data_IF_455074333551
#
_entry.id   IF_455074333551
#
_cell.length_a   1.000
_cell.length_b   1.000
_cell.length_c   1.000
_cell.angle_alpha   90.00
_cell.angle_beta   90.00
_cell.angle_gamma   90.00
#
_symmetry.space_group_name_H-M   'P 1'
#
loop_
_entity.id
_entity.type
_entity.pdbx_description
1 polymer ?
#
# COMPACT_ATOMS: atom_id res chain seq x y z
N UNK A 1 -21.04 6.25 -19.76
CA UNK A 1 -19.85 5.49 -20.42
C UNK A 1 -19.14 6.06 -19.22
N UNK A 2 -18.91 6.49 -18.29
CA UNK A 2 -18.68 7.80 -16.80
C UNK A 2 -18.40 7.21 -15.93
N UNK A 3 -19.72 6.58 -15.30
CA UNK A 3 -19.69 6.65 -13.62
C UNK A 3 -18.63 4.92 -13.84
N UNK A 4 -18.02 3.84 -14.16
CA UNK A 4 -17.37 2.62 -13.67
C UNK A 4 -15.48 3.10 -13.33
N UNK A 5 -15.84 4.69 -13.97
CA UNK A 5 -13.90 4.79 -13.19
C UNK A 5 -14.07 5.67 -12.17
N UNK A 6 -15.26 6.49 -11.98
CA UNK A 6 -14.71 6.87 -10.62
C UNK A 6 -15.15 6.34 -9.15
N UNK A 7 -15.63 5.10 -9.27
CA UNK A 7 -15.46 4.16 -8.43
C UNK A 7 -14.89 3.53 -7.95
N UNK A 8 -13.71 3.48 -9.01
CA UNK A 8 -12.28 2.90 -8.43
C UNK A 8 -11.19 3.79 -7.87
N UNK A 9 -11.59 5.39 -7.80
CA UNK A 9 -10.96 6.06 -7.21
C UNK A 9 -11.32 6.97 -6.29
N UNK A 10 -12.43 6.17 -5.01
CA UNK A 10 -12.49 6.61 -3.73
C UNK A 10 -11.85 5.45 -2.35
N UNK A 11 -10.72 5.22 -3.00
CA UNK A 11 -9.58 4.39 -1.67
C UNK A 11 -8.85 5.57 -1.07
N UNK A 12 -8.95 7.04 -1.44
CA UNK A 12 -7.82 7.29 -0.78
C UNK A 12 -8.13 8.84 -0.14
N UNK A 13 -9.63 9.18 0.11
CA UNK A 13 -10.03 10.62 0.30
C UNK A 13 -10.36 10.47 1.88
N UNK A 14 -11.02 9.39 2.34
CA UNK A 14 -11.66 9.47 3.96
C UNK A 14 -11.17 8.42 4.67
N UNK A 15 -9.76 8.67 6.04
CA UNK A 15 -9.83 9.49 6.82
C UNK A 15 -9.13 9.93 7.28
N UNK A 16 -9.30 11.43 7.22
CA UNK A 16 -8.09 12.67 7.75
C UNK A 16 -9.94 13.19 8.61
N UNK A 17 -10.16 12.56 9.38
CA UNK A 17 -10.62 13.21 10.78
C UNK A 17 -10.09 13.44 11.70
N UNK A 18 -9.47 14.55 11.87
CA UNK A 18 -8.95 14.95 13.19
C UNK A 18 -9.57 14.47 14.40
N UNK A 19 -9.16 13.37 15.09
CA UNK A 19 -9.44 13.45 16.11
C UNK A 19 -8.82 14.47 17.06
N UNK A 20 -9.36 15.19 17.49
CA UNK A 20 -9.40 16.63 18.11
C UNK A 20 -8.07 16.58 18.76
N UNK A 21 -6.80 16.64 18.94
CA UNK A 21 -5.95 16.75 19.59
C UNK A 21 -4.27 16.33 19.52
N UNK A 22 -4.20 15.78 18.65
CA UNK A 22 -2.80 14.87 18.59
C UNK A 22 -2.83 15.33 16.39
N UNK A 23 -2.10 16.24 16.20
CA UNK A 23 -1.74 16.41 14.83
C UNK A 23 -0.55 15.02 14.43
N UNK A 24 -1.16 13.95 14.21
CA UNK A 24 0.00 13.06 13.70
C UNK A 24 0.92 13.72 12.22
N UNK A 25 2.05 13.49 12.10
CA UNK A 25 2.46 13.94 11.23
C UNK A 25 2.35 13.09 9.70
N UNK A 26 1.92 13.74 8.76
CA UNK A 26 1.23 13.17 7.46
C UNK A 26 3.05 12.82 6.74
N UNK A 27 2.38 11.62 6.59
CA UNK A 27 3.97 11.40 5.80
C UNK A 27 4.30 11.89 4.79
N UNK A 28 5.08 12.02 4.18
CA UNK A 28 6.08 12.62 2.98
C UNK A 28 5.70 11.97 1.53
N UNK A 29 5.05 12.28 0.92
CA UNK A 29 4.94 11.60 -0.55
C UNK A 29 5.88 10.77 -0.93
N UNK A 30 5.13 9.98 -1.12
CA UNK A 30 6.62 8.41 -1.71
C UNK A 30 7.81 9.07 -3.26
N UNK A 31 8.53 8.77 -2.93
CA UNK A 31 9.78 8.92 -3.81
C UNK A 31 9.69 8.14 -4.95
N UNK A 32 9.74 8.15 -6.29
CA UNK A 32 9.93 6.84 -7.46
C UNK A 32 11.01 7.57 -7.99
N UNK A 33 12.55 6.76 -8.05
CA UNK A 33 13.54 6.79 -8.82
C UNK A 33 13.14 5.71 -10.17
N UNK A 34 13.51 6.10 -11.36
CA UNK A 34 13.29 5.20 -12.55
C UNK A 34 14.84 4.25 -12.52
N UNK A 35 14.62 3.30 -12.79
CA UNK A 35 15.33 2.03 -13.04
C UNK A 35 15.46 1.70 -14.56
N UNK A 36 16.40 0.95 -14.81
CA UNK A 36 16.37 0.38 -16.59
C UNK A 36 15.15 -0.65 -16.29
N UNK A 37 14.76 -1.04 -15.39
CA UNK A 37 13.34 -2.10 -15.31
C UNK A 37 12.38 -2.13 -13.92
N UNK A 38 11.89 -0.53 -14.12
CA UNK A 38 10.80 -0.21 -13.39
C UNK A 38 11.30 1.12 -12.44
N UNK A 39 11.03 0.79 -11.53
CA UNK A 39 11.16 2.18 -10.19
C UNK A 39 11.39 1.59 -8.96
N UNK A 40 12.32 2.37 -8.15
CA UNK A 40 12.49 2.01 -6.72
C UNK A 40 12.25 3.32 -5.96
N UNK A 41 11.28 2.63 -4.82
CA UNK A 41 10.28 3.52 -4.21
C UNK A 41 10.66 3.69 -2.87
N UNK A 42 10.62 4.69 -2.22
CA UNK A 42 10.99 5.34 -1.10
C UNK A 42 9.62 5.50 -0.61
N UNK A 43 9.49 5.65 0.87
CA UNK A 43 8.14 6.57 0.98
C UNK A 43 8.65 6.29 2.56
N UNK A 44 8.67 7.59 3.25
CA UNK A 44 9.10 7.70 4.38
C UNK A 44 8.07 8.48 5.35
N UNK A 45 8.14 7.70 7.05
CA UNK A 45 7.47 8.52 7.74
C UNK A 45 8.05 8.24 9.46
N UNK A 46 7.75 9.64 10.12
CA UNK A 46 8.37 9.92 11.11
C UNK A 46 10.17 9.92 11.12
N UNK A 47 10.65 8.82 11.72
CA UNK A 47 12.23 8.42 11.87
C UNK A 47 12.51 7.01 10.94
N UNK A 48 11.71 6.43 10.32
CA UNK A 48 11.90 5.20 9.30
C UNK A 48 11.24 5.71 8.00
N UNK A 49 11.52 4.91 6.88
CA UNK A 49 10.92 5.02 5.73
C UNK A 49 11.14 3.16 5.13
N UNK A 50 9.92 2.74 4.12
CA UNK A 50 9.67 1.94 3.46
C UNK A 50 10.67 1.83 2.32
N UNK A 51 11.23 1.06 1.89
CA UNK A 51 11.90 0.81 0.25
C UNK A 51 11.20 -0.35 -0.46
N UNK A 52 10.61 0.18 -1.48
CA UNK A 52 10.04 -1.31 -2.64
C UNK A 52 10.30 -0.83 -3.93
N UNK A 53 10.74 -2.09 -4.56
CA UNK A 53 10.56 -1.68 -6.19
C UNK A 53 9.51 -2.73 -7.12
N UNK A 54 8.65 -1.44 -8.39
CA UNK A 54 8.12 -1.78 -8.82
C UNK A 54 8.79 -2.15 -9.96
N UNK A 55 8.84 -3.83 -10.72
CA UNK A 55 9.50 -4.06 -11.56
C UNK A 55 8.56 -4.24 -12.89
N UNK A 56 9.46 -4.01 -13.88
CA UNK A 56 8.52 -3.71 -15.17
C UNK A 56 8.23 -2.67 -15.66
N UNK A 57 9.01 -2.23 -17.50
CA UNK A 57 8.73 -1.27 -17.51
C UNK A 57 7.82 -0.41 -18.32
N UNK A 58 6.39 -1.73 -18.21
CA UNK A 58 5.07 -1.46 -18.53
C UNK A 58 4.17 -0.18 -17.05
N UNK A 59 5.12 -0.39 -16.10
CA UNK A 59 4.51 0.23 -14.67
C UNK A 59 4.33 2.02 -15.11
N UNK A 60 3.63 2.83 -14.84
CA UNK A 60 2.83 4.26 -14.78
C UNK A 60 2.83 4.69 -13.70
N UNK A 61 3.16 5.55 -13.15
CA UNK A 61 3.09 6.42 -11.93
C UNK A 61 1.69 7.06 -12.30
N UNK A 62 0.55 6.82 -11.72
CA UNK A 62 -0.38 7.55 -11.94
C UNK A 62 -0.99 9.24 -11.34
N UNK A 63 -0.12 9.15 -9.72
CA UNK A 63 0.31 9.90 -8.83
C UNK A 63 1.00 9.46 -7.83
N UNK A 64 1.69 10.32 -6.81
CA UNK A 64 2.76 9.71 -5.63
C UNK A 64 1.97 8.87 -5.02
N UNK A 65 0.58 7.87 -4.62
CA UNK A 65 0.35 7.19 -4.19
C UNK A 65 -0.27 5.81 -5.39
N UNK A 66 -0.40 6.26 -5.98
CA UNK A 66 -1.18 5.67 -7.34
C UNK A 66 -0.46 5.24 -8.04
N UNK A 67 -0.04 4.01 -9.05
CA UNK A 67 0.50 2.91 -9.64
C UNK A 67 0.07 1.88 -10.36
N UNK A 68 -0.42 2.20 -12.09
CA UNK A 68 -0.81 1.03 -12.57
C UNK A 68 0.34 0.02 -13.21
N UNK A 69 0.23 -0.95 -12.39
CA UNK A 69 1.50 -2.05 -12.59
C UNK A 69 1.34 -2.57 -13.52
N UNK A 70 0.52 -2.66 -14.03
CA UNK A 70 0.23 -3.81 -15.92
C UNK A 70 -0.92 -3.38 -16.27
N UNK A 71 -1.88 -4.27 -17.40
CA UNK A 71 -3.23 -3.78 -17.92
C UNK A 71 -4.01 -4.09 -17.09
N UNK A 72 -4.96 -3.52 -16.07
CA UNK A 72 -6.00 -3.57 -15.16
C UNK A 72 -5.43 -4.03 -13.99
N UNK A 73 -4.07 -3.71 -13.60
CA UNK A 73 -4.10 -4.17 -12.40
C UNK A 73 -2.98 -3.08 -11.59
N UNK A 74 -3.93 -2.24 -10.66
CA UNK A 74 -3.68 -1.09 -9.94
C UNK A 74 -2.54 -1.26 -8.90
N UNK A 75 -1.83 -0.66 -8.31
CA UNK A 75 -0.97 -0.60 -6.71
C UNK A 75 -1.82 0.72 -6.24
N UNK A 76 -2.42 1.13 -5.11
CA UNK A 76 -2.43 1.96 -4.06
C UNK A 76 -0.97 1.95 -2.73
N UNK A 77 -0.38 2.84 -2.31
CA UNK A 77 0.54 2.63 -1.39
C UNK A 77 0.13 3.77 -0.04
N UNK A 78 0.01 3.24 0.93
CA UNK A 78 -0.27 3.77 1.97
C UNK A 78 0.42 3.69 3.50
N UNK A 79 -0.38 4.47 4.17
CA UNK A 79 0.42 3.97 5.61
C UNK A 79 -0.83 4.03 6.58
N UNK A 80 -0.82 3.55 7.36
CA UNK A 80 -1.64 2.98 8.57
C UNK A 80 -1.12 3.35 10.18
N UNK A 81 -1.64 4.61 10.70
CA UNK A 81 -1.05 5.00 12.62
C UNK A 81 -1.53 3.65 13.15
N UNK A 82 -0.48 3.35 14.32
CA UNK A 82 -1.15 2.84 15.36
C UNK A 82 -2.26 2.76 15.71
N UNK A 83 -2.16 4.52 16.10
CA UNK A 83 -3.41 4.92 16.87
C UNK A 83 -4.98 4.42 16.51
N UNK A 84 -4.58 4.23 15.33
CA UNK A 84 -6.16 3.47 13.97
C UNK A 84 -6.11 2.21 14.33
N UNK A 85 -5.09 1.48 14.53
CA UNK A 85 -5.25 0.38 15.28
C UNK A 85 -5.17 -0.26 16.35
N UNK A 86 -6.22 0.69 17.47
CA UNK A 86 -5.99 0.67 18.66
C UNK A 86 -4.86 0.41 19.42
N UNK A 87 -3.59 0.94 18.99
CA UNK A 87 -2.62 0.29 19.65
C UNK A 87 -2.18 -0.74 19.79
N UNK A 88 -2.54 -2.04 19.37
CA UNK A 88 -2.38 -3.16 18.80
C UNK A 88 -0.78 -3.58 19.34
N UNK A 89 -0.18 -4.22 19.66
CA UNK A 89 0.60 -5.59 19.77
C UNK A 89 1.29 -6.23 18.40
N UNK A 90 0.07 -6.73 17.33
CA UNK A 90 0.69 -7.28 16.40
C UNK A 90 -0.38 -6.32 15.41
N UNK A 91 0.48 -5.03 14.97
CA UNK A 91 -0.09 -4.62 14.07
C UNK A 91 -0.55 -4.89 12.27
N UNK A 92 0.19 -5.98 12.18
CA UNK A 92 -0.05 -6.58 10.99
C UNK A 92 -1.30 -6.85 10.83
N UNK A 93 -1.78 -7.82 12.12
CA UNK A 93 -3.54 -8.55 12.19
C UNK A 93 -3.98 -7.59 12.26
N UNK A 94 -3.59 -6.03 13.30
CA UNK A 94 -4.76 -5.34 13.91
C UNK A 94 -5.46 -4.63 12.43
N UNK A 95 -4.02 -4.56 11.38
CA UNK A 95 -4.51 -4.02 9.97
C UNK A 95 -5.37 -4.39 9.42
N UNK A 96 -5.04 -5.85 9.10
CA UNK A 96 -5.74 -6.18 8.54
C UNK A 96 -7.20 -6.58 8.59
N UNK A 97 -7.57 -6.83 10.00
CA UNK A 97 -8.95 -6.83 10.78
C UNK A 97 -9.48 -5.22 10.53
N UNK A 98 -8.85 -4.53 10.93
CA UNK A 98 -9.54 -2.97 11.18
C UNK A 98 -9.99 -2.86 9.02
N UNK A 99 -8.97 -3.59 7.68
CA UNK A 99 -9.77 -3.01 6.40
C UNK A 99 -10.74 -3.77 6.21
N UNK A 100 -11.17 -5.05 6.77
CA UNK A 100 -12.00 -6.47 6.99
C UNK A 100 -13.37 -5.52 7.67
N UNK A 101 -13.37 -4.68 9.02
CA UNK A 101 -14.26 -4.49 9.64
C UNK A 101 -14.38 -2.93 8.97
N UNK A 102 -13.97 -2.75 8.38
CA UNK A 102 -14.45 -1.41 7.60
C UNK A 102 -15.32 -1.50 6.22
N UNK A 103 -14.78 -2.72 5.93
CA UNK A 103 -15.54 -3.01 4.13
C UNK A 103 -17.27 -3.16 5.10
N UNK A 104 -17.30 -4.32 5.78
CA UNK A 104 -18.07 -5.29 6.41
C UNK A 104 -19.29 -3.80 6.96
N UNK A 105 -18.89 -2.30 7.06
CA UNK A 105 -20.11 -1.72 7.16
C UNK A 105 -19.94 -0.80 5.51
N UNK A 106 -20.09 -1.22 4.55
CA UNK A 106 -20.02 -0.63 3.25
C UNK A 106 -20.11 -1.34 2.41
N UNK A 107 -20.67 -2.95 2.10
CA UNK A 107 -20.33 -3.75 1.28
C UNK A 107 -21.55 -5.10 2.13
N UNK A 108 -21.91 -5.80 1.18
CA UNK A 108 -23.23 -6.81 2.13
C UNK A 108 -22.20 -8.27 2.34
N UNK A 109 -21.44 -8.55 1.81
CA UNK A 109 -20.23 -9.27 2.41
C UNK A 109 -19.13 -9.22 1.90
N UNK A 110 -18.08 -9.45 2.99
CA UNK A 110 -16.58 -9.30 3.04
C UNK A 110 -15.88 -10.68 3.19
N UNK A 111 -14.95 -11.40 2.76
CA UNK A 111 -14.34 -12.54 2.53
C UNK A 111 -13.15 -11.78 2.71
N UNK A 112 -12.01 -12.57 3.58
CA UNK A 112 -10.35 -12.16 4.13
C UNK A 112 -10.09 -13.78 3.74
N UNK A 113 -8.79 -13.75 3.31
CA UNK A 113 -7.61 -15.03 3.30
C UNK A 113 -6.29 -14.49 3.33
N UNK A 114 -5.84 -15.28 4.38
CA UNK A 114 -4.12 -14.93 5.13
C UNK A 114 -3.62 -15.59 3.64
N UNK A 115 -2.69 -14.68 3.08
CA UNK A 115 -1.64 -15.53 2.10
C UNK A 115 -0.21 -15.22 2.07
N UNK A 116 -0.03 -16.43 3.47
CA UNK A 116 1.52 -16.73 3.99
C UNK A 116 2.61 -17.61 2.82
N UNK A 117 0.97 -17.81 1.77
CA UNK A 117 2.12 -18.63 0.58
C UNK A 117 2.88 -17.59 -0.20
N UNK A 118 2.28 -16.18 0.08
CA UNK A 118 3.19 -15.20 -0.56
C UNK A 118 4.04 -14.82 -0.07
N UNK A 119 4.63 -14.76 0.96
CA UNK A 119 5.64 -14.29 2.02
C UNK A 119 6.86 -14.79 2.05
N UNK A 120 6.58 -15.85 1.98
CA UNK A 120 8.05 -16.89 2.21
C UNK A 120 8.66 -17.11 3.64
N UNK A 121 9.65 -16.88 3.98
CA UNK A 121 10.15 -16.96 5.51
C UNK A 121 10.22 -15.93 6.31
N UNK A 122 9.32 -14.71 5.40
CA UNK A 122 9.20 -13.20 6.50
C UNK A 122 8.56 -13.22 7.78
N UNK A 123 9.16 -12.54 8.34
CA UNK A 123 7.86 -12.62 9.61
C UNK A 123 7.09 -11.14 9.83
N UNK A 124 7.82 -9.90 9.28
CA UNK A 124 7.76 -8.53 9.40
C UNK A 124 6.90 -8.19 8.59
N UNK A 125 6.09 -9.09 7.11
CA UNK A 125 5.29 -8.71 6.20
C UNK A 125 4.29 -9.24 6.32
N UNK A 126 3.02 -9.02 6.08
CA UNK A 126 1.74 -10.32 5.87
C UNK A 126 1.21 -9.72 4.57
N UNK A 127 0.86 -10.49 3.91
CA UNK A 127 -0.26 -10.34 3.09
C UNK A 127 -1.66 -11.21 3.14
N UNK A 128 -2.37 -10.15 3.03
CA UNK A 128 -4.39 -10.44 3.17
C UNK A 128 -4.92 -10.21 1.90
N UNK A 129 -5.83 -11.28 1.64
CA UNK A 129 -6.29 -10.89 0.09
C UNK A 129 -8.04 -10.54 0.93
N UNK A 130 -8.41 -9.71 0.34
CA UNK A 130 -10.30 -9.10 0.85
C UNK A 130 -10.43 -8.90 -0.67
N UNK A 131 -11.96 -9.80 -0.61
CA UNK A 131 -13.04 -9.56 -1.51
C UNK A 131 -14.11 -8.74 -0.73
N UNK A 132 -14.32 -8.13 -1.55
CA UNK A 132 -15.69 -7.20 -1.25
C UNK A 132 -16.45 -7.29 -2.17
N UNK A 133 -18.23 -7.73 -1.80
CA UNK A 133 -19.04 -8.05 -2.65
C UNK A 133 -20.13 -7.02 -2.28
N UNK A 134 -21.15 -6.48 -3.35
CA UNK A 134 -21.84 -5.92 -3.78
C UNK A 134 -23.41 -7.03 -3.73
N UNK A 135 -24.27 -6.26 -3.61
CA UNK A 135 -25.65 -7.30 -4.23
C UNK A 135 -25.65 -7.95 -5.62
N UNK A 136 -24.47 -7.74 -6.28
CA UNK A 136 -24.57 -7.79 -8.17
C UNK A 136 -23.19 -8.82 -8.45
N UNK A 137 -22.43 -9.30 -6.98
CA UNK A 137 -21.26 -9.94 -7.20
C UNK A 137 -20.14 -9.56 -6.48
N UNK A 138 -19.23 -9.95 -7.10
CA UNK A 138 -17.57 -9.36 -6.42
C UNK A 138 -17.48 -7.93 -7.22
N UNK A 139 -17.61 -7.14 -6.28
CA UNK A 139 -17.04 -5.77 -6.59
C UNK A 139 -15.64 -5.32 -6.80
N UNK A 140 -14.79 -5.69 -5.53
CA UNK A 140 -13.19 -5.59 -5.50
C UNK A 140 -12.92 -6.89 -4.84
N UNK A 141 -11.24 -7.16 -5.57
CA UNK A 141 -10.94 -8.17 -5.04
C UNK A 141 -9.34 -7.43 -4.85
N UNK A 142 -8.42 -7.34 -3.53
CA UNK A 142 -7.27 -6.45 -3.27
C UNK A 142 -6.29 -7.62 -2.23
N UNK A 143 -5.50 -7.43 -2.79
CA UNK A 143 -3.70 -7.88 -1.85
C UNK A 143 -3.11 -6.87 -1.44
N UNK A 144 -3.43 -6.76 0.18
CA UNK A 144 -2.94 -6.22 1.04
C UNK A 144 -1.49 -6.74 1.79
N UNK A 145 -0.43 -5.59 1.29
CA UNK A 145 1.22 -6.33 1.83
C UNK A 145 1.08 -5.04 2.77
N UNK A 146 1.35 -5.57 4.30
CA UNK A 146 1.53 -4.91 5.09
C UNK A 146 3.06 -4.80 5.54
N UNK A 147 3.97 -4.06 5.85
CA UNK A 147 4.86 -3.72 6.53
C UNK A 147 5.04 -3.25 7.89
N UNK A 148 5.34 -4.11 9.02
CA UNK A 148 4.93 -3.06 10.29
C UNK A 148 6.14 -2.42 10.69
N UNK A 149 5.72 -1.29 10.80
CA UNK A 149 6.79 -0.24 11.76
C UNK A 149 6.41 -0.02 13.46
N UNK A 150 7.18 0.62 13.74
CA UNK A 150 7.02 1.13 14.89
C UNK A 150 5.73 1.55 15.87
N UNK A 151 5.26 2.58 15.00
CA UNK A 151 4.56 4.21 14.81
C UNK A 151 3.03 3.46 14.10
N UNK A 152 3.26 2.93 13.49
CA UNK A 152 2.15 2.09 12.54
C UNK A 152 2.09 1.30 11.17
N UNK A 153 2.05 1.05 9.73
CA UNK A 153 2.44 -0.18 9.19
C UNK A 153 2.08 1.02 7.81
N UNK A 154 3.23 0.09 6.76
CA UNK A 154 3.54 0.52 5.38
C UNK A 154 2.79 -0.47 4.64
N UNK A 155 1.49 0.63 3.76
CA UNK A 155 0.57 -0.48 2.67
C UNK A 155 1.17 -0.79 1.57
N UNK A 156 1.03 -1.83 0.47
CA UNK A 156 0.69 -1.86 -1.02
C UNK A 156 -0.49 -2.87 -0.93
N UNK A 157 -1.09 -1.93 -1.61
CA UNK A 157 -2.84 -2.68 -1.39
C UNK A 157 -2.89 -2.81 -3.38
N UNK A 158 -2.92 -3.71 -3.96
CA UNK A 158 -2.98 -4.56 -5.32
C UNK A 158 -4.14 -4.86 -5.51
N UNK A 159 -4.61 -4.39 -6.79
CA UNK A 159 -5.95 -5.12 -7.12
C UNK A 159 -5.71 -4.80 -8.49
N UNK A 160 -6.93 -5.31 -9.21
CA UNK A 160 -7.05 -7.14 -8.20
C UNK A 160 -6.80 -7.94 -8.39
N UNK A 161 -7.14 -8.43 -6.95
CA UNK A 161 -6.49 -10.37 -6.29
C UNK A 161 -6.69 -11.18 -7.50
N UNK A 162 -6.06 -12.03 -7.96
CA UNK A 162 -5.81 -12.80 -8.63
C UNK A 162 -5.00 -14.07 -8.87
N UNK A 163 -4.51 -15.15 -9.14
CA UNK A 163 -4.07 -16.15 -8.86
C UNK A 163 -2.71 -15.73 -9.87
N UNK A 164 -2.74 -15.19 -10.90
CA UNK A 164 -2.31 -14.77 -12.22
C UNK A 164 -1.12 -13.18 -11.78
N UNK A 165 -1.70 -12.77 -10.68
CA UNK A 165 -0.52 -11.39 -9.94
C UNK A 165 0.39 -12.18 -9.06
N UNK A 166 0.11 -13.48 -8.31
CA UNK A 166 0.97 -13.78 -7.50
C UNK A 166 2.31 -13.73 -7.34
N UNK A 167 2.69 -13.77 -8.67
CA UNK A 167 4.41 -13.36 -9.09
C UNK A 167 4.89 -12.49 -8.58
N UNK A 168 3.98 -11.34 -9.26
CA UNK A 168 4.22 -9.99 -9.14
C UNK A 168 4.16 -9.22 -7.30
N UNK A 169 3.08 -9.81 -7.17
CA UNK A 169 2.66 -9.88 -5.34
C UNK A 169 3.87 -10.39 -4.93
N UNK A 170 4.74 -11.46 -5.02
CA UNK A 170 5.92 -12.33 -4.38
C UNK A 170 7.12 -11.03 -4.60
N UNK A 171 7.58 -11.02 -6.03
CA UNK A 171 8.21 -9.49 -5.86
C UNK A 171 8.12 -8.53 -5.28
N UNK A 172 6.79 -7.93 -5.06
CA UNK A 172 6.61 -6.51 -4.71
C UNK A 172 6.72 -7.07 -2.91
N UNK A 173 6.55 -8.10 -2.05
CA UNK A 173 6.68 -8.74 -0.95
C UNK A 173 8.21 -8.56 -0.91
N UNK A 174 8.90 -9.36 -1.48
CA UNK A 174 10.91 -9.33 -1.78
C UNK A 174 11.23 -8.66 -1.69
N UNK A 175 11.02 -7.09 -1.91
CA UNK A 175 11.91 -6.01 -2.41
C UNK A 175 10.63 -4.98 -1.22
N UNK A 176 9.91 -5.09 -0.61
CA UNK A 176 9.30 -4.39 0.32
C UNK A 176 10.09 -4.12 1.80
N UNK A 177 11.19 -3.36 2.23
CA UNK A 177 11.62 -3.27 2.97
C UNK A 177 11.65 -2.05 3.94
N UNK A 178 11.98 -2.02 5.77
CA UNK A 178 12.06 -1.13 5.79
C UNK A 178 13.18 -0.91 6.89
N UNK A 179 13.58 0.31 6.37
CA UNK A 179 14.76 1.18 6.64
C UNK A 179 14.58 1.96 8.06
N UNK A 180 15.44 1.11 9.01
CA UNK A 180 15.33 2.17 10.59
C UNK A 180 16.22 3.19 10.79
N UNK A 181 15.90 4.37 9.76
CA UNK A 181 16.39 5.73 10.16
C UNK A 181 15.22 6.13 9.34
N UNK A 182 15.52 7.88 9.72
CA UNK A 182 15.27 9.19 8.77
C UNK A 182 15.74 9.02 7.72
N UNK A 183 14.82 8.99 6.25
CA UNK A 183 15.24 9.66 5.10
C UNK A 183 15.46 11.32 5.46
N UNK A 184 16.98 11.23 5.63
CA UNK A 184 17.32 12.56 5.39
C UNK A 184 16.92 13.36 4.53
N UNK A 185 17.48 15.29 4.57
CA UNK A 185 17.13 16.01 3.88
C UNK A 185 18.05 16.06 2.72
N UNK A 186 19.62 15.46 2.73
CA UNK A 186 20.45 14.93 1.39
C UNK A 186 20.20 14.38 0.81
N UNK A 187 19.75 13.00 1.20
CA UNK A 187 19.37 12.02 0.27
C UNK A 187 17.74 12.15 0.25
N UNK A 188 16.96 12.73 0.70
CA UNK A 188 15.58 13.39 0.06
C UNK A 188 15.47 14.28 -1.43
N UNK A 189 16.64 15.33 -1.17
CA UNK A 189 16.69 16.17 -2.25
C UNK A 189 17.07 15.48 -3.35
N UNK A 190 18.23 14.52 -3.45
CA UNK A 190 18.97 13.81 -4.30
C UNK A 190 18.09 12.56 -5.14
N UNK A 191 16.98 11.84 -3.95
CA UNK A 191 16.66 11.21 -4.68
C UNK A 191 15.18 11.62 -5.43
N UNK A 192 14.55 13.14 -4.97
CA UNK A 192 13.65 13.56 -5.52
C UNK A 192 14.14 14.22 -7.13
N UNK A 193 15.68 14.59 -6.97
CA UNK A 193 16.28 14.97 -7.94
C UNK A 193 15.85 14.18 -9.57
N UNK A 194 16.53 12.79 -8.62
CA UNK A 194 17.00 11.74 -9.72
C UNK A 194 15.43 11.43 -10.46
N UNK A 195 14.71 11.16 -9.40
CA UNK A 195 12.97 11.60 -10.11
C UNK A 195 12.34 12.02 -11.01
N UNK A 196 12.82 13.21 -10.72
CA UNK A 196 12.46 14.31 -11.57
C UNK A 196 13.24 14.52 -13.19
N UNK A 197 14.63 13.96 -12.93
CA UNK A 197 15.36 13.68 -14.20
C UNK A 197 14.91 12.69 -15.41
N UNK A 198 13.84 12.02 -14.64
CA UNK A 198 13.84 10.70 -15.62
C UNK A 198 12.00 11.06 -16.28
N UNK A 199 11.48 11.97 -15.92
CA UNK A 199 10.08 12.30 -16.81
C UNK A 199 10.20 13.13 -17.68
#
# INVERSE_FOLDING_TARGET
>A
MSERLAQSLLLGALILLPVKGVKAQAPEDPIYVKTSNGWNAAYAHGNEYAEFRVIGNSAKLQDPYHILLQKNVGMMVSFVDKKELQNDRDLLSAHAQWEVDYWHQHASRVESNNRADLIGTRKDVKVTEIRVYDNKGAQMSSYLIGLAEKDGIFVLSVSPAKKDIDPLVKELVSSFKLVPRKLDAEETKRLSSEAKTQR
#
